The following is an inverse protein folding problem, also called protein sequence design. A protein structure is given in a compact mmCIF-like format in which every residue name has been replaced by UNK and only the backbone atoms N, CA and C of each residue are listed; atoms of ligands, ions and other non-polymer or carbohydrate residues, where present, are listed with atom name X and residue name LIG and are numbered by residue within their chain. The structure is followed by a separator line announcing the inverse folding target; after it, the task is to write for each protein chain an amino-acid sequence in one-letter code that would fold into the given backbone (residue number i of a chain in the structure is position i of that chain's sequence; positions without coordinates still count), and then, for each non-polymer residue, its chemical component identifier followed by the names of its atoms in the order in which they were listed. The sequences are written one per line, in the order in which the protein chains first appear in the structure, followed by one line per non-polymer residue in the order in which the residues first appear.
data_IF_573963018565
#
_entry.id   IF_573963018565
#
_cell.length_a   1.000
_cell.length_b   1.000
_cell.length_c   1.000
_cell.angle_alpha   90.00
_cell.angle_beta   90.00
_cell.angle_gamma   90.00
#
_symmetry.space_group_name_H-M   'P 1'
#
loop_
_entity.id
_entity.type
_entity.pdbx_description
1 polymer ?
#
# COMPACT_ATOMS: atom_id res chain seq x y z
N UNK A 1 7.30 -17.68 -8.63
CA UNK A 1 7.42 -16.13 -9.66
C UNK A 1 8.31 -15.47 -9.23
N UNK A 2 9.68 -15.44 -10.14
CA UNK A 2 10.51 -14.47 -9.84
C UNK A 2 10.31 -12.87 -9.09
N UNK A 3 11.02 -12.85 -8.21
CA UNK A 3 10.95 -11.76 -6.83
C UNK A 3 10.47 -10.29 -7.54
N UNK A 4 11.62 -10.41 -8.71
CA UNK A 4 11.58 -9.32 -10.02
C UNK A 4 10.19 -9.33 -10.28
N UNK A 5 9.55 -10.01 -11.16
CA UNK A 5 8.51 -9.89 -11.71
C UNK A 5 7.12 -10.09 -10.98
N UNK A 6 7.34 -10.21 -9.51
CA UNK A 6 6.23 -9.93 -8.42
C UNK A 6 6.34 -8.76 -8.10
N UNK A 7 7.61 -7.71 -7.79
CA UNK A 7 7.56 -6.49 -7.67
C UNK A 7 7.17 -5.52 -8.99
N UNK A 8 7.38 -5.85 -9.81
CA UNK A 8 6.95 -4.95 -11.38
C UNK A 8 5.34 -5.58 -11.58
N UNK A 9 4.81 -6.84 -11.30
CA UNK A 9 3.12 -6.71 -11.49
C UNK A 9 2.48 -6.48 -10.25
N UNK A 10 3.25 -6.18 -9.42
CA UNK A 10 2.49 -5.55 -7.85
C UNK A 10 2.25 -3.96 -8.15
N UNK A 11 3.72 -3.51 -9.03
CA UNK A 11 3.86 -1.91 -9.41
C UNK A 11 2.81 -1.77 -10.33
N UNK A 12 2.18 -2.61 -11.21
CA UNK A 12 1.52 -2.30 -12.44
C UNK A 12 0.09 -2.28 -11.75
N UNK A 13 -0.21 -3.20 -10.74
CA UNK A 13 -1.49 -3.41 -10.11
C UNK A 13 -1.79 -2.55 -9.36
N UNK A 14 -0.83 -1.67 -8.81
CA UNK A 14 -1.53 -0.64 -7.94
C UNK A 14 -1.42 0.54 -8.43
N UNK A 15 -0.28 0.90 -9.63
CA UNK A 15 -0.64 1.69 -10.46
C UNK A 15 -2.22 2.16 -10.98
N UNK A 16 -2.56 0.90 -11.72
CA UNK A 16 -4.01 0.73 -11.94
C UNK A 16 -5.32 0.67 -11.29
N UNK A 17 -4.87 0.82 -9.73
CA UNK A 17 -6.05 0.74 -8.78
C UNK A 17 -6.09 2.22 -8.20
N UNK A 18 -4.97 2.98 -8.51
CA UNK A 18 -4.98 4.07 -8.01
C UNK A 18 -5.06 5.39 -9.40
N UNK A 19 -4.72 4.73 -10.13
CA UNK A 19 -5.74 5.53 -11.52
C UNK A 19 -7.26 5.31 -11.37
N UNK A 20 -7.66 4.08 -10.95
CA UNK A 20 -8.99 3.76 -11.06
C UNK A 20 -9.66 4.94 -9.82
N UNK A 21 -9.28 4.45 -8.73
CA UNK A 21 -9.41 5.45 -7.52
C UNK A 21 -9.61 6.78 -7.61
N UNK A 22 -8.20 7.86 -8.49
CA UNK A 22 -8.53 8.85 -8.95
C UNK A 22 -9.75 9.54 -9.48
N UNK A 23 -9.92 8.47 -10.60
CA UNK A 23 -11.36 9.01 -11.49
C UNK A 23 -12.28 8.57 -10.84
N UNK A 24 -12.82 7.75 -9.91
CA UNK A 24 -13.51 7.73 -8.94
C UNK A 24 -14.38 8.69 -8.15
N UNK A 25 -13.33 9.23 -7.60
CA UNK A 25 -12.94 9.87 -7.20
C UNK A 25 -13.97 11.67 -7.24
N UNK A 26 -12.91 11.99 -8.80
CA UNK A 26 -13.22 12.88 -9.77
C UNK A 26 -14.88 13.04 -10.10
N UNK A 27 -15.38 11.71 -10.60
CA UNK A 27 -17.18 11.14 -10.58
C UNK A 27 -17.88 11.81 -9.15
N UNK A 28 -17.20 11.76 -7.85
CA UNK A 28 -17.95 11.88 -6.33
C UNK A 28 -18.97 10.47 -6.10
N UNK A 29 -17.91 9.36 -6.95
CA UNK A 29 -18.92 8.32 -6.09
C UNK A 29 -17.78 7.19 -5.54
N UNK A 30 -18.00 7.33 -4.59
CA UNK A 30 -17.27 7.08 -3.44
C UNK A 30 -17.43 5.35 -3.27
N UNK A 31 -18.64 4.61 -3.85
CA UNK A 31 -18.80 2.74 -3.64
C UNK A 31 -17.68 2.73 -4.68
N UNK A 32 -17.21 3.50 -5.92
CA UNK A 32 -16.35 2.70 -7.01
C UNK A 32 -14.82 2.86 -6.89
N UNK A 33 -14.76 3.90 -5.71
CA UNK A 33 -13.58 4.01 -5.22
C UNK A 33 -13.27 2.71 -4.13
N UNK A 34 -14.02 2.73 -3.30
CA UNK A 34 -13.78 1.50 -2.40
C UNK A 34 -13.95 0.34 -3.18
N UNK A 35 -14.62 -0.14 -3.55
CA UNK A 35 -14.94 -1.42 -4.74
C UNK A 35 -13.42 -1.42 -5.71
N UNK A 36 -12.67 -0.60 -5.72
CA UNK A 36 -11.19 -0.83 -6.51
C UNK A 36 -10.30 -0.97 -5.49
N UNK A 37 -10.71 -0.77 -4.51
CA UNK A 37 -9.52 -0.62 -3.50
C UNK A 37 -9.51 -2.24 -2.94
N UNK A 38 -10.75 -2.20 -2.69
CA UNK A 38 -11.34 -4.16 -2.04
C UNK A 38 -10.22 -4.80 -2.94
N UNK A 39 -11.24 -4.81 -4.55
CA UNK A 39 -10.41 -5.60 -5.67
C UNK A 39 -8.52 -5.74 -6.02
N UNK A 40 -8.13 -4.58 -5.40
CA UNK A 40 -7.28 -4.56 -5.51
C UNK A 40 -6.13 -5.26 -4.54
N UNK A 41 -6.77 -5.19 -3.23
CA UNK A 41 -6.27 -5.73 -2.07
C UNK A 41 -5.99 -7.52 -2.36
N UNK A 42 -7.59 -7.54 -2.59
CA UNK A 42 -7.73 -9.27 -2.96
C UNK A 42 -6.63 -9.92 -4.22
N UNK A 43 -6.41 -8.78 -5.28
CA UNK A 43 -5.52 -9.23 -6.54
C UNK A 43 -4.08 -9.46 -5.66
N UNK A 44 -3.76 -8.76 -4.56
CA UNK A 44 -2.19 -8.35 -4.58
C UNK A 44 -2.37 -9.41 -3.73
N UNK A 45 -2.94 -9.80 -2.79
CA UNK A 45 -3.03 -11.20 -1.98
C UNK A 45 -3.09 -12.43 -2.45
N UNK A 46 -3.85 -12.77 -3.80
CA UNK A 46 -3.85 -13.80 -4.56
C UNK A 46 -2.56 -14.09 -4.90
N UNK A 47 -1.92 -12.33 -5.64
CA UNK A 47 -0.64 -13.08 -6.21
C UNK A 47 0.72 -13.01 -5.68
N UNK A 48 0.33 -12.57 -4.20
CA UNK A 48 1.15 -13.17 -2.96
C UNK A 48 1.04 -14.26 -2.81
N UNK A 49 0.41 -15.16 -2.84
CA UNK A 49 -0.12 -16.35 -2.57
C UNK A 49 0.57 -17.85 -3.90
N UNK A 50 0.93 -16.79 -5.28
CA UNK A 50 1.63 -17.70 -6.54
C UNK A 50 3.18 -17.47 -6.16
N UNK A 51 3.09 -16.73 -5.56
CA UNK A 51 4.81 -16.75 -4.97
C UNK A 51 5.43 -17.57 -3.67
N UNK A 52 4.66 -17.75 -2.93
CA UNK A 52 4.73 -19.13 -2.08
C UNK A 52 5.75 -19.91 -2.48
N UNK A 53 7.47 -19.80 -2.49
CA UNK A 53 8.55 -20.65 -2.37
C UNK A 53 9.37 -19.73 -1.67
N UNK A 54 9.85 -20.39 -0.61
CA UNK A 54 11.18 -20.54 -0.34
C UNK A 54 11.17 -19.16 0.86
N UNK A 55 10.57 -19.05 1.87
CA UNK A 55 11.46 -18.34 2.82
C UNK A 55 11.52 -19.05 4.13
N UNK A 56 12.97 -19.55 3.63
CA UNK A 56 14.35 -19.91 4.47
C UNK A 56 14.30 -19.03 5.74
N UNK A 57 14.67 -19.18 7.25
CA UNK A 57 14.76 -18.97 8.56
C UNK A 57 15.96 -17.77 8.64
N UNK A 58 15.76 -16.73 8.76
CA UNK A 58 16.94 -15.85 9.37
C UNK A 58 15.58 -15.06 10.94
N UNK A 59 15.08 -15.90 11.93
CA UNK A 59 13.96 -15.67 12.65
C UNK A 59 13.96 -14.37 13.54
N UNK A 60 15.25 -14.13 14.29
CA UNK A 60 15.14 -13.48 15.41
C UNK A 60 15.48 -11.54 15.20
N UNK A 61 16.01 -11.22 14.33
CA UNK A 61 15.98 -10.13 13.68
C UNK A 61 15.14 -9.05 12.99
N UNK A 62 14.30 -10.40 11.87
CA UNK A 62 13.06 -9.82 11.40
C UNK A 62 12.17 -9.88 11.78
N UNK A 63 11.71 -10.14 13.11
CA UNK A 63 10.33 -10.02 13.41
C UNK A 63 10.09 -8.76 13.73
N UNK A 64 11.10 -8.05 14.08
CA UNK A 64 10.45 -6.31 14.98
C UNK A 64 9.92 -6.20 13.22
N UNK A 65 10.99 -6.08 12.20
CA UNK A 65 11.23 -5.58 10.71
C UNK A 65 9.56 -6.26 10.32
N UNK A 66 9.87 -7.21 10.50
CA UNK A 66 8.03 -7.90 9.67
C UNK A 66 6.95 -7.25 10.64
N UNK A 67 6.77 -7.17 11.83
CA UNK A 67 5.45 -7.02 12.49
C UNK A 67 5.70 -5.17 11.72
N UNK A 68 6.77 -4.15 11.94
CA UNK A 68 6.79 -2.75 11.48
C UNK A 68 6.23 -2.63 10.31
N UNK A 69 6.45 -3.89 9.33
CA UNK A 69 5.71 -4.00 7.94
C UNK A 69 4.53 -3.99 7.74
N UNK A 70 4.09 -5.31 8.61
CA UNK A 70 2.73 -5.75 8.31
C UNK A 70 1.81 -4.35 9.10
N UNK A 71 2.49 -3.39 10.58
CA UNK A 71 1.70 -2.51 11.41
C UNK A 71 1.38 -1.42 10.21
N UNK A 72 2.62 -1.04 9.13
CA UNK A 72 2.64 0.19 8.38
C UNK A 72 1.46 -0.39 7.17
N UNK A 73 1.38 -1.36 6.68
CA UNK A 73 0.77 -1.80 5.50
C UNK A 73 -0.70 -1.64 6.32
N UNK A 74 -0.93 -2.20 7.30
CA UNK A 74 -2.73 -1.96 7.97
C UNK A 74 -3.00 -0.76 7.82
N UNK A 75 -1.90 0.16 8.89
CA UNK A 75 -1.89 1.30 9.39
C UNK A 75 -2.62 2.12 7.93
N UNK A 76 -1.66 2.34 6.74
CA UNK A 76 -1.77 2.69 5.75
C UNK A 76 -2.78 2.42 4.73
N UNK A 77 -3.00 1.50 5.01
CA UNK A 77 -4.49 1.09 4.34
C UNK A 77 -5.75 1.44 4.94
N UNK A 78 -5.89 1.42 5.87
CA UNK A 78 -6.89 1.90 6.98
C UNK A 78 -7.62 3.55 6.89
N UNK A 79 -5.61 4.48 7.21
CA UNK A 79 -5.56 5.58 6.89
C UNK A 79 -6.26 5.93 5.58
N UNK A 80 -5.61 5.62 4.69
CA UNK A 80 -6.39 5.80 3.32
C UNK A 80 -7.70 5.85 3.02
N UNK A 81 -8.08 4.18 3.31
CA UNK A 81 -9.56 4.13 3.49
C UNK A 81 -10.07 5.36 4.27
N UNK A 82 -9.76 5.95 5.55
CA UNK A 82 -10.34 7.28 6.35
C UNK A 82 -10.44 7.90 5.56
N UNK A 83 -9.21 8.75 4.66
CA UNK A 83 -8.66 9.90 4.06
C UNK A 83 -10.14 10.13 2.57
N UNK A 84 -9.87 8.48 2.26
CA UNK A 84 -11.23 8.77 1.31
C UNK A 84 -12.31 8.71 1.58
N UNK A 85 -12.86 8.38 3.05
CA UNK A 85 -14.44 8.37 3.36
C UNK A 85 -14.52 10.07 3.36
N UNK A 86 -13.19 10.69 4.00
CA UNK A 86 -13.94 12.11 4.75
C UNK A 86 -14.20 13.27 3.07
N UNK A 87 -13.21 12.71 2.73
CA UNK A 87 -13.43 13.72 1.15
C UNK A 87 -14.64 13.17 0.04
N UNK A 88 -14.84 11.91 0.43
CA UNK A 88 -16.56 11.56 -0.16
C UNK A 88 -17.50 12.11 0.46
N UNK A 89 -17.26 12.29 2.00
CA UNK A 89 -18.52 13.23 2.55
C UNK A 89 -18.65 14.36 2.33
N UNK A 90 -17.69 15.35 1.47
CA UNK A 90 -17.75 16.29 1.32
C UNK A 90 -17.50 17.39 2.12
N UNK A 91 -18.33 17.23 3.69
CA UNK A 91 -17.79 18.06 4.96
C UNK A 91 -16.41 18.11 5.00
N UNK A 92 -15.62 17.02 4.75
CA UNK A 92 -14.45 16.99 5.39
C UNK A 92 -13.48 16.95 4.44
N UNK A 93 -13.43 17.70 3.41
CA UNK A 93 -12.87 17.40 1.94
C UNK A 93 -11.05 17.59 2.22
N UNK A 94 -10.86 18.92 3.08
CA UNK A 94 -10.02 19.69 3.34
C UNK A 94 -8.67 18.31 4.27
N UNK A 95 -9.57 17.81 5.26
CA UNK A 95 -9.32 17.39 6.32
C UNK A 95 -8.57 15.99 6.23
N UNK A 96 -9.87 15.51 4.90
CA UNK A 96 -9.30 13.72 4.46
C UNK A 96 -8.34 14.22 3.90
N UNK A 97 -8.20 15.10 2.84
CA UNK A 97 -6.85 15.29 1.56
C UNK A 97 -5.64 15.52 2.34
N UNK A 98 -5.58 16.37 3.61
CA UNK A 98 -4.44 16.49 4.12
C UNK A 98 -4.07 15.09 4.59
N UNK A 99 -4.69 13.88 5.39
CA UNK A 99 -4.92 12.95 5.79
C UNK A 99 -3.70 12.03 4.91
N UNK A 100 -4.74 12.47 3.48
CA UNK A 100 -3.99 11.39 2.26
C UNK A 100 -2.85 11.72 1.91
N UNK A 101 -2.43 13.02 1.97
CA UNK A 101 -1.09 13.29 1.79
C UNK A 101 -0.12 12.80 2.82
N UNK A 102 -0.66 12.78 3.76
CA UNK A 102 0.20 12.78 5.41
C UNK A 102 0.83 10.83 5.50
N UNK A 103 -0.57 9.95 4.53
CA UNK A 103 -0.45 8.37 4.67
C UNK A 103 0.73 8.44 3.31
N UNK A 104 0.44 9.12 2.43
CA UNK A 104 1.80 9.11 1.10
C UNK A 104 3.18 9.38 1.50
N UNK A 105 3.39 10.68 2.11
CA UNK A 105 4.39 11.41 3.29
C UNK A 105 5.10 9.71 3.96
N UNK A 106 4.51 9.08 4.94
CA UNK A 106 4.84 8.22 5.17
C UNK A 106 5.09 6.88 4.85
N UNK A 107 4.75 6.17 3.53
CA UNK A 107 4.81 5.87 2.47
C UNK A 107 6.23 5.82 2.19
N UNK A 108 6.48 7.15 1.31
CA UNK A 108 7.50 7.42 0.74
C UNK A 108 9.10 7.42 1.97
N UNK A 109 8.51 7.93 2.71
CA UNK A 109 9.20 8.30 4.25
C UNK A 109 9.85 6.66 4.61
N UNK A 110 9.14 5.59 4.26
CA UNK A 110 9.36 4.21 4.71
C UNK A 110 9.90 3.58 3.53
N UNK A 111 9.96 4.24 2.29
CA UNK A 111 10.61 3.37 0.87
C UNK A 111 12.10 4.12 0.77
N UNK A 112 12.49 5.37 1.71
CA UNK A 112 13.27 5.54 1.66
C UNK A 112 14.38 4.95 2.68
N UNK A 113 13.81 4.85 4.26
CA UNK A 113 14.57 4.00 5.53
C UNK A 113 15.08 2.36 4.68
N UNK A 114 13.52 1.79 4.13
CA UNK A 114 14.06 0.75 3.58
C UNK A 114 15.07 0.64 2.52
N UNK A 115 15.35 1.47 1.31
CA UNK A 115 16.43 1.76 0.23
C UNK A 115 17.51 2.11 1.12
N UNK A 116 17.57 2.79 2.30
CA UNK A 116 18.80 3.13 2.66
C UNK A 116 19.81 1.84 3.74
N UNK A 117 18.66 1.04 4.30
CA UNK A 117 18.92 0.20 5.26
C UNK A 117 19.01 -1.07 4.51
N UNK A 118 18.76 -1.15 3.28
CA UNK A 118 18.85 -2.27 2.37
C UNK A 118 20.25 -2.41 1.41
N UNK A 119 20.81 -0.87 1.35
CA UNK A 119 22.13 -1.04 0.73
C UNK A 119 23.41 -1.12 1.89
N UNK A 120 23.40 -0.74 2.97
CA UNK A 120 23.65 -1.23 4.22
C UNK A 120 24.40 -2.94 4.34
N UNK A 121 23.02 -3.23 4.30
CA UNK A 121 23.81 -4.75 4.06
C UNK A 121 24.67 -5.67 2.82
N UNK A 122 24.99 -4.73 2.27
CA UNK A 122 25.42 -5.44 0.37
C UNK A 122 27.02 -4.72 1.02
N UNK A 123 27.75 -4.31 2.14
CA UNK A 123 29.02 -3.88 2.53
C UNK A 123 29.53 -4.47 3.59
#
# INVERSE_FOLDING_TARGET
MDRKRYALLSAAVLALIGGAVGYAVLKNQPLVALLSLISGIILLKFLRRRVGEVLEDERVIRISERASRRTLQVFAISAALLSALLIATGKYRVEGSILGFAVCGILILYLIFYAVYSRSEIS
#
